data_IF_610026681741
#
_entry.id   IF_610026681741
#
_cell.length_a   1.000
_cell.length_b   1.000
_cell.length_c   1.000
_cell.angle_alpha   90.00
_cell.angle_beta   90.00
_cell.angle_gamma   90.00
#
_symmetry.space_group_name_H-M   'P 1'
#
loop_
_entity.id
_entity.type
_entity.pdbx_description
1 polymer ?
#
# COMPACT_ATOMS: atom_id res chain seq x y z
N UNK A 1 -27.38 -38.77 -0.61
CA UNK A 1 -27.93 -37.30 0.45
C UNK A 1 -26.80 -37.39 1.35
N UNK A 2 -25.64 -36.90 0.66
CA UNK A 2 -24.10 -37.10 1.87
C UNK A 2 -23.38 -35.80 0.87
N UNK A 3 -23.60 -36.05 -0.03
CA UNK A 3 -22.63 -34.75 -1.28
C UNK A 3 -22.75 -33.55 -1.15
N UNK A 4 -24.37 -33.28 -0.94
CA UNK A 4 -24.95 -31.91 -0.65
C UNK A 4 -24.54 -31.09 0.07
N UNK A 5 -24.20 -31.42 1.50
CA UNK A 5 -23.81 -30.86 2.59
C UNK A 5 -22.40 -30.16 2.95
N UNK A 6 -21.62 -30.68 2.16
CA UNK A 6 -20.04 -29.90 1.91
C UNK A 6 -20.63 -28.76 1.25
N UNK A 7 -21.21 -28.26 0.18
CA UNK A 7 -20.99 -27.02 -0.59
C UNK A 7 -21.96 -26.05 0.24
N UNK A 8 -22.63 -26.35 0.89
CA UNK A 8 -23.73 -25.61 1.81
C UNK A 8 -22.39 -25.01 2.68
N UNK A 9 -21.65 -25.41 3.46
CA UNK A 9 -20.92 -24.95 3.93
C UNK A 9 -19.71 -23.99 3.84
N UNK A 10 -19.37 -24.12 2.54
CA UNK A 10 -18.62 -23.06 1.76
C UNK A 10 -19.07 -21.99 1.70
N UNK A 11 -20.10 -21.83 1.34
CA UNK A 11 -21.39 -20.99 1.20
C UNK A 11 -21.79 -20.22 2.87
N UNK A 12 -21.07 -20.20 3.57
CA UNK A 12 -21.61 -19.74 5.02
C UNK A 12 -20.01 -19.75 5.62
N UNK A 13 -19.10 -19.61 5.16
CA UNK A 13 -18.24 -19.11 5.59
C UNK A 13 -18.04 -17.30 5.71
N UNK A 14 -18.50 -16.69 7.02
CA UNK A 14 -18.02 -15.18 6.77
C UNK A 14 -17.17 -15.33 5.76
N UNK A 15 -16.82 -13.97 4.56
CA UNK A 15 -15.91 -13.90 4.14
C UNK A 15 -14.84 -13.05 5.12
N UNK A 16 -13.78 -13.86 5.32
CA UNK A 16 -13.04 -13.57 6.10
C UNK A 16 -12.97 -12.05 5.84
N UNK A 17 -13.03 -11.17 6.84
CA UNK A 17 -12.76 -9.68 6.64
C UNK A 17 -11.42 -9.45 6.12
N UNK A 18 -11.09 -9.07 4.63
CA UNK A 18 -9.76 -8.97 4.71
C UNK A 18 -8.92 -8.09 5.23
N UNK A 19 -7.79 -8.42 5.93
CA UNK A 19 -6.93 -7.75 6.94
C UNK A 19 -6.89 -6.38 6.01
N UNK A 20 -7.07 -5.20 6.94
CA UNK A 20 -7.16 -3.97 6.76
C UNK A 20 -5.51 -4.05 5.54
N UNK A 21 -5.36 -3.07 4.20
CA UNK A 21 -4.09 -2.95 2.99
C UNK A 21 -3.26 -2.36 3.90
N UNK A 22 -2.27 -3.01 3.83
CA UNK A 22 -0.73 -2.71 4.18
C UNK A 22 0.26 -2.40 3.46
N UNK A 23 1.42 -1.39 3.82
CA UNK A 23 2.73 -1.84 2.84
C UNK A 23 3.26 -2.62 3.12
N UNK A 24 3.80 -3.66 2.29
CA UNK A 24 4.42 -4.66 2.61
C UNK A 24 6.18 -4.13 3.51
N UNK A 25 6.68 -5.03 4.15
CA UNK A 25 8.07 -5.23 4.63
C UNK A 25 8.92 -5.11 3.59
N UNK A 26 9.90 -3.85 3.43
CA UNK A 26 10.79 -3.62 2.17
C UNK A 26 12.22 -4.07 2.60
N UNK A 27 13.00 -3.84 3.38
CA UNK A 27 14.22 -3.79 3.99
C UNK A 27 13.83 -3.91 5.43
N UNK A 28 14.46 -5.13 6.32
CA UNK A 28 14.89 -4.47 7.63
C UNK A 28 16.03 -5.32 8.41
N UNK A 29 16.37 -3.81 9.15
CA UNK A 29 18.21 -4.60 9.88
C UNK A 29 17.79 -5.17 11.48
N UNK A 30 16.20 -5.32 11.62
CA UNK A 30 15.79 -5.91 12.55
C UNK A 30 15.12 -7.26 12.57
N UNK A 31 15.13 -8.31 13.47
CA UNK A 31 14.17 -9.29 13.05
C UNK A 31 12.89 -9.37 13.48
N UNK A 32 12.18 -9.72 13.03
CA UNK A 32 10.70 -9.80 12.98
C UNK A 32 10.55 -9.76 14.77
N UNK A 33 11.09 -10.46 15.38
CA UNK A 33 11.31 -10.88 16.69
C UNK A 33 11.59 -9.63 17.50
N UNK A 34 12.37 -9.15 16.79
CA UNK A 34 12.73 -7.05 17.50
C UNK A 34 11.86 -6.65 17.26
N UNK A 35 11.53 -6.25 15.91
CA UNK A 35 9.89 -5.55 15.92
C UNK A 35 8.81 -5.47 16.25
N UNK A 36 8.55 -7.10 16.90
CA UNK A 36 7.40 -7.33 17.46
C UNK A 36 7.44 -7.15 19.03
N UNK A 37 8.71 -6.70 19.62
CA UNK A 37 9.31 -6.63 20.87
C UNK A 37 9.46 -5.15 21.15
N UNK A 38 9.31 -4.25 20.53
CA UNK A 38 9.73 -2.95 20.23
C UNK A 38 8.12 -2.05 19.84
N UNK A 39 7.09 -2.95 19.34
CA UNK A 39 6.22 -2.70 18.71
C UNK A 39 4.94 -1.68 19.62
N UNK A 40 4.82 -1.98 20.94
CA UNK A 40 3.60 -1.19 21.68
C UNK A 40 4.84 0.39 22.36
N UNK A 41 6.21 -0.12 22.40
CA UNK A 41 6.83 1.41 22.64
C UNK A 41 6.96 2.25 21.33
N UNK A 42 6.81 1.51 20.04
CA UNK A 42 6.68 2.85 19.13
C UNK A 42 5.67 3.33 18.77
N UNK A 43 4.60 2.55 18.70
CA UNK A 43 3.04 2.93 19.48
C UNK A 43 3.06 4.21 20.23
N UNK A 44 3.66 4.22 21.24
CA UNK A 44 3.17 5.41 22.25
C UNK A 44 4.36 6.53 21.94
N UNK A 45 5.76 5.96 21.10
CA UNK A 45 6.35 7.02 20.59
C UNK A 45 6.04 8.01 19.78
N UNK A 46 5.03 7.01 18.13
CA UNK A 46 4.47 7.82 17.08
C UNK A 46 3.14 8.78 17.78
N UNK A 47 2.05 8.15 19.10
CA UNK A 47 1.33 8.90 19.33
C UNK A 47 1.64 9.96 20.41
N UNK A 48 3.10 10.37 20.91
CA UNK A 48 3.73 11.32 21.18
C UNK A 48 3.77 12.53 20.53
N UNK A 49 4.25 12.16 19.72
CA UNK A 49 4.92 12.65 18.32
C UNK A 49 4.17 13.44 17.38
N UNK A 50 2.66 13.04 17.31
CA UNK A 50 1.43 13.46 16.80
C UNK A 50 1.22 14.79 16.80
N UNK A 51 0.66 15.78 16.41
CA UNK A 51 0.29 17.33 16.40
C UNK A 51 -0.94 16.88 17.28
N UNK A 52 -1.67 15.90 17.35
CA UNK A 52 -3.27 16.27 17.68
C UNK A 52 -3.93 15.00 18.70
N UNK A 53 -3.77 15.12 19.69
CA UNK A 53 -4.06 14.61 20.88
C UNK A 53 -5.12 13.79 20.42
N UNK A 54 -5.27 12.59 20.95
CA UNK A 54 -6.41 11.12 20.24
C UNK A 54 -6.74 10.77 21.86
N UNK A 55 -8.39 10.66 22.27
CA UNK A 55 -8.20 9.94 23.37
C UNK A 55 -8.22 9.13 23.67
N UNK A 56 -8.41 8.56 25.42
CA UNK A 56 -7.51 7.14 25.67
C UNK A 56 -8.03 5.80 24.88
N UNK A 57 -9.11 5.78 24.02
CA UNK A 57 -10.24 4.88 23.58
C UNK A 57 -9.53 4.78 22.00
N UNK A 58 -8.80 5.94 21.32
CA UNK A 58 -8.46 5.77 20.35
C UNK A 58 -6.79 5.16 20.27
N UNK A 59 -6.97 3.88 19.83
CA UNK A 59 -5.30 3.05 19.34
C UNK A 59 -4.85 4.01 18.09
N UNK A 60 -3.64 4.37 18.42
CA UNK A 60 -2.59 4.54 17.49
C UNK A 60 -1.63 3.85 17.11
N UNK A 61 -1.82 3.14 16.19
CA UNK A 61 -0.28 2.21 15.79
C UNK A 61 0.63 2.60 15.12
N UNK A 62 2.10 2.00 14.82
CA UNK A 62 2.40 2.20 13.75
C UNK A 62 2.76 1.07 12.88
N UNK A 63 2.70 0.92 11.40
CA UNK A 63 2.78 -0.43 10.82
C UNK A 63 4.59 -0.25 10.31
N UNK A 64 5.35 -0.41 10.74
CA UNK A 64 6.60 -0.17 10.24
C UNK A 64 6.72 -1.57 9.00
N UNK A 65 6.83 -0.54 7.49
CA UNK A 65 7.37 -1.05 6.70
C UNK A 65 8.81 -1.13 6.08
N UNK A 66 9.98 -0.29 6.59
CA UNK A 66 11.56 -0.45 6.22
C UNK A 66 11.71 -0.22 7.61
N UNK A 67 13.21 -0.84 7.38
CA UNK A 67 13.98 -0.77 9.15
C UNK A 67 15.85 -0.86 8.57
N UNK A 68 16.02 0.55 8.28
CA UNK A 68 17.70 0.58 7.57
C UNK A 68 18.60 1.37 9.46
N UNK A 69 19.53 0.24 9.18
CA UNK A 69 20.98 1.16 10.01
C UNK A 69 21.77 2.06 9.38
N UNK A 70 21.81 2.84 10.21
CA UNK A 70 22.56 4.37 9.60
C UNK A 70 22.93 4.65 10.57
N UNK A 71 24.62 5.01 10.82
CA UNK A 71 25.44 4.88 11.61
C UNK A 71 25.61 4.85 13.38
N UNK A 72 24.98 3.57 13.39
CA UNK A 72 24.52 3.06 14.81
C UNK A 72 23.01 3.61 15.14
N UNK A 73 22.38 3.50 14.49
CA UNK A 73 21.01 4.24 15.11
C UNK A 73 20.08 3.51 13.62
N UNK A 74 18.81 2.88 14.10
CA UNK A 74 17.80 2.10 13.44
C UNK A 74 16.96 2.97 12.77
N UNK A 75 16.91 3.52 11.29
CA UNK A 75 15.43 4.30 11.15
C UNK A 75 14.11 3.44 10.87
N UNK A 76 13.47 3.29 11.64
CA UNK A 76 12.01 2.68 11.44
C UNK A 76 11.19 3.70 10.61
N UNK A 77 10.99 3.44 9.30
CA UNK A 77 9.89 4.15 8.59
C UNK A 77 8.21 3.49 8.67
N UNK A 78 7.88 4.33 8.79
CA UNK A 78 6.32 3.41 9.37
C UNK A 78 4.84 4.27 8.73
N UNK A 79 3.32 3.77 8.84
CA UNK A 79 2.80 4.35 8.54
C UNK A 79 1.86 4.14 9.99
N UNK A 80 1.47 5.10 10.40
CA UNK A 80 0.75 5.76 11.16
C UNK A 80 -0.55 5.32 11.33
N UNK A 81 -1.17 4.83 12.35
CA UNK A 81 -2.48 4.75 11.56
C UNK A 81 -3.79 4.67 13.12
N UNK A 82 -4.84 4.72 13.03
CA UNK A 82 -6.25 5.01 14.36
C UNK A 82 -6.79 3.37 13.99
N UNK A 83 -7.20 2.93 15.40
CA UNK A 83 -7.75 2.32 15.15
C UNK A 83 -8.92 2.54 16.46
N UNK A 84 -10.43 1.95 16.19
CA UNK A 84 -11.45 2.28 17.25
C UNK A 84 -11.58 1.03 18.06
N UNK A 85 -11.04 1.11 19.34
CA UNK A 85 -11.93 0.26 20.54
C UNK A 85 -10.61 -1.08 20.32
N UNK A 86 -9.71 -1.59 19.77
CA UNK A 86 -8.79 -2.68 19.88
C UNK A 86 -7.27 -2.00 19.73
N UNK A 87 -6.39 -2.91 20.44
CA UNK A 87 -5.15 -2.75 19.47
C UNK A 87 -4.53 -4.32 18.43
N UNK A 88 -4.97 -3.78 17.55
CA UNK A 88 -5.07 -4.84 16.40
C UNK A 88 -3.60 -4.29 15.61
N UNK A 89 -2.96 -5.68 15.64
CA UNK A 89 -1.78 -5.07 13.86
C UNK A 89 -2.92 -5.13 12.74
N UNK A 90 -2.08 -4.54 11.79
CA UNK A 90 -3.42 -4.09 10.60
C UNK A 90 -3.71 -5.16 10.08
N UNK A 91 -2.75 -6.16 10.06
CA UNK A 91 -3.10 -7.72 9.37
C UNK A 91 -4.17 -8.34 9.62
N UNK A 92 -4.67 -7.79 11.18
CA UNK A 92 -5.86 -8.67 12.27
C UNK A 92 -7.06 -7.98 12.15
N UNK A 93 -6.99 -6.74 11.55
CA UNK A 93 -8.04 -5.76 11.80
C UNK A 93 -8.91 -6.00 10.59
N UNK A 94 -10.07 -5.67 10.30
CA UNK A 94 -11.23 -5.66 9.33
C UNK A 94 -10.77 -4.43 8.63
N UNK A 95 -10.88 -4.50 7.13
CA UNK A 95 -10.44 -3.63 6.09
C UNK A 95 -11.14 -2.33 6.49
N UNK A 96 -11.92 -1.87 7.29
CA UNK A 96 -12.55 -0.58 7.36
C UNK A 96 -12.20 0.21 9.28
N UNK A 97 -11.73 -1.00 9.68
CA UNK A 97 -11.40 -0.50 11.15
C UNK A 97 -10.18 0.32 11.61
N UNK A 98 -9.60 0.58 10.26
CA UNK A 98 -7.89 1.49 10.34
C UNK A 98 -8.24 3.02 9.24
N UNK A 99 -7.60 3.87 9.96
CA UNK A 99 -7.64 5.29 9.47
C UNK A 99 -6.40 5.65 9.23
N UNK A 100 -5.70 5.74 7.95
CA UNK A 100 -4.36 5.83 7.82
C UNK A 100 -4.12 7.40 8.21
N UNK A 101 -2.61 7.51 8.78
CA UNK A 101 -2.66 9.12 9.18
C UNK A 101 -1.54 9.79 8.64
N UNK A 102 -0.80 8.85 8.30
CA UNK A 102 0.77 9.86 8.20
C UNK A 102 1.61 8.59 8.26
N UNK A 103 2.69 8.89 7.19
CA UNK A 103 4.04 8.28 7.53
C UNK A 103 4.93 9.01 8.78
N UNK A 104 5.87 8.36 9.37
CA UNK A 104 7.00 8.42 10.54
C UNK A 104 7.97 7.62 10.13
N UNK A 105 9.49 8.74 10.28
CA UNK A 105 10.26 8.02 10.07
C UNK A 105 10.93 7.84 12.34
N UNK A 106 10.90 6.72 12.79
CA UNK A 106 11.91 6.45 14.31
C UNK A 106 13.03 6.56 14.23
N UNK A 107 13.62 7.05 15.15
CA UNK A 107 14.81 6.88 14.98
C UNK A 107 15.34 6.63 16.52
N UNK A 108 16.00 4.85 16.13
CA UNK A 108 16.57 4.50 17.62
C UNK A 108 17.71 3.65 17.32
N UNK A 109 18.27 4.00 18.67
CA UNK A 109 19.58 3.69 18.90
C UNK A 109 19.77 2.26 20.14
N UNK A 110 20.91 1.37 19.72
CA UNK A 110 20.57 -0.03 20.88
C UNK A 110 21.25 0.60 21.84
N UNK A 111 21.18 0.31 23.18
CA UNK A 111 21.83 0.60 24.61
C UNK A 111 21.39 -0.41 25.33
N UNK A 112 22.64 -1.45 25.17
CA UNK A 112 22.45 -2.66 25.47
C UNK A 112 21.54 -3.79 24.83
N UNK A 113 20.30 -4.14 25.65
CA UNK A 113 19.45 -5.18 24.93
C UNK A 113 18.30 -4.60 24.87
N UNK A 114 18.15 -3.21 24.92
CA UNK A 114 17.29 -1.72 24.97
C UNK A 114 17.64 -1.46 23.93
N UNK A 115 16.05 -0.39 23.57
CA UNK A 115 16.74 1.07 22.60
C UNK A 115 16.27 2.30 23.10
N UNK A 116 17.00 3.30 22.39
CA UNK A 116 16.58 4.31 23.33
C UNK A 116 15.77 5.14 22.14
N UNK A 117 15.07 6.16 22.13
CA UNK A 117 14.44 7.26 20.95
C UNK A 117 15.75 8.34 21.42
N UNK A 118 15.64 8.44 19.96
CA UNK A 118 16.31 9.72 19.24
C UNK A 118 15.69 10.79 18.94
N UNK A 119 14.67 10.47 17.97
CA UNK A 119 13.66 11.52 17.27
C UNK A 119 12.55 10.75 16.59
N UNK A 120 11.53 11.14 16.69
CA UNK A 120 10.57 10.52 15.54
C UNK A 120 9.89 11.74 14.88
N UNK A 121 10.25 11.82 13.67
CA UNK A 121 9.60 12.66 12.54
C UNK A 121 7.82 12.02 12.19
N UNK A 122 7.30 13.41 11.91
CA UNK A 122 5.55 13.12 11.49
C UNK A 122 5.54 13.38 10.14
N UNK A 123 5.05 12.97 9.54
CA UNK A 123 5.41 13.51 8.05
C UNK A 123 3.30 14.14 8.09
N UNK A 124 3.24 15.05 6.39
CA UNK A 124 1.92 15.09 6.40
C UNK A 124 0.75 14.46 6.51
N UNK A 125 -0.65 14.52 6.88
CA UNK A 125 -1.49 14.03 7.08
C UNK A 125 -1.98 13.33 5.63
N UNK A 126 -2.12 12.28 5.38
CA UNK A 126 -3.15 11.74 4.49
C UNK A 126 -4.24 12.09 3.98
N UNK A 127 -4.68 12.18 2.96
CA UNK A 127 -6.26 12.18 2.73
C UNK A 127 -7.26 11.14 3.30
N UNK A 128 -7.28 11.26 4.71
CA UNK A 128 -8.32 10.06 4.86
C UNK A 128 -9.05 9.69 4.68
N UNK A 129 -9.78 8.48 4.11
CA UNK A 129 -10.49 8.06 3.30
C UNK A 129 -10.76 6.54 3.56
N UNK A 130 -11.78 5.74 2.71
CA UNK A 130 -12.38 4.86 2.70
C UNK A 130 -11.27 4.12 1.39
N UNK A 131 -11.54 2.97 1.10
CA UNK A 131 -11.33 2.70 -0.24
C UNK A 131 -12.41 1.66 -0.61
N UNK A 132 -12.55 1.99 -2.25
CA UNK A 132 -13.57 1.62 -3.08
C UNK A 132 -13.30 0.21 -4.14
N UNK A 133 -14.07 -1.15 -3.79
CA UNK A 133 -13.68 -1.68 -4.90
C UNK A 133 -14.63 -0.88 -6.14
N UNK A 134 -13.34 -0.94 -7.16
CA UNK A 134 -14.19 -0.86 -9.06
C UNK A 134 -13.57 -2.98 -9.35
N UNK A 135 -14.95 -2.83 -10.15
CA UNK A 135 -14.92 -4.16 -11.15
C UNK A 135 -15.63 -3.84 -12.12
N UNK A 136 -14.68 -4.34 -13.03
CA UNK A 136 -15.35 -4.14 -14.56
C UNK A 136 -15.11 -5.60 -15.38
N UNK A 137 -15.72 -6.12 -16.12
CA UNK A 137 -15.10 -6.69 -17.49
C UNK A 137 -13.72 -7.62 -17.38
N UNK A 138 -12.37 -6.68 -16.79
CA UNK A 138 -11.13 -7.14 -17.54
C UNK A 138 -10.30 -6.80 -16.09
N UNK A 139 -10.84 -6.39 -15.04
CA UNK A 139 -9.86 -6.20 -13.61
C UNK A 139 -10.88 -5.67 -12.89
N UNK A 140 -10.45 -6.43 -11.24
CA UNK A 140 -10.89 -5.77 -10.48
C UNK A 140 -9.84 -5.23 -9.38
N UNK A 141 -10.12 -4.34 -8.51
CA UNK A 141 -9.33 -3.37 -8.00
C UNK A 141 -9.88 -2.67 -6.67
N UNK A 142 -8.52 -2.72 -5.42
CA UNK A 142 -9.44 -1.25 -4.64
C UNK A 142 -8.53 0.20 -4.99
N UNK A 143 -9.37 0.58 -4.52
CA UNK A 143 -8.66 2.03 -4.99
C UNK A 143 -9.18 3.40 -4.17
N UNK A 144 -8.63 4.45 -3.07
CA UNK A 144 -9.19 5.50 -2.44
C UNK A 144 -10.50 5.93 -3.15
N UNK A 145 -11.60 6.18 -1.93
CA UNK A 145 -12.67 6.46 -2.58
C UNK A 145 -12.89 7.82 -3.16
N UNK A 146 -11.84 8.87 -3.05
CA UNK A 146 -11.51 10.45 -3.44
C UNK A 146 -11.26 10.43 -4.93
N UNK A 147 -11.32 8.81 -5.60
CA UNK A 147 -10.79 8.48 -7.31
C UNK A 147 -12.40 9.27 -8.15
N UNK A 148 -12.57 9.87 -8.84
CA UNK A 148 -13.45 9.66 -9.72
C UNK A 148 -13.27 8.78 -11.11
N UNK A 149 -14.10 8.12 -11.47
CA UNK A 149 -13.90 8.19 -13.07
C UNK A 149 -13.98 8.89 -13.75
N UNK A 150 -12.98 9.16 -15.11
CA UNK A 150 -12.95 9.93 -15.97
C UNK A 150 -14.34 9.66 -17.22
N UNK A 151 -14.87 10.65 -17.49
CA UNK A 151 -16.26 11.10 -18.16
C UNK A 151 -15.91 10.32 -19.46
N UNK A 152 -14.87 9.90 -20.10
CA UNK A 152 -14.43 9.67 -21.35
C UNK A 152 -14.15 8.15 -21.34
N UNK A 153 -13.62 7.97 -19.83
CA UNK A 153 -13.15 6.31 -19.98
C UNK A 153 -13.38 5.74 -18.98
N UNK A 154 -13.80 4.76 -18.61
CA UNK A 154 -14.16 4.03 -17.61
C UNK A 154 -12.74 3.09 -17.16
N UNK A 155 -11.65 3.63 -17.24
CA UNK A 155 -10.70 2.79 -16.67
C UNK A 155 -9.82 3.49 -16.48
N UNK A 156 -10.04 5.34 -16.37
CA UNK A 156 -9.21 5.92 -15.92
C UNK A 156 -9.95 6.93 -14.98
N UNK A 157 -8.99 7.45 -13.80
CA UNK A 157 -9.69 7.40 -12.67
C UNK A 157 -8.52 8.95 -11.92
N UNK A 158 -9.09 9.95 -12.20
CA UNK A 158 -8.31 10.93 -11.50
C UNK A 158 -9.09 11.77 -9.82
N UNK A 159 -8.33 12.16 -9.30
CA UNK A 159 -8.76 12.87 -8.05
C UNK A 159 -7.86 14.43 -8.00
N UNK A 160 -8.85 15.38 -7.51
CA UNK A 160 -8.79 17.13 -7.70
C UNK A 160 -8.82 17.51 -6.65
N UNK A 161 -8.46 18.25 -6.12
CA UNK A 161 -8.90 19.46 -5.18
C UNK A 161 -9.82 19.76 -5.17
N UNK A 162 -10.12 20.99 -4.07
CA UNK A 162 -11.73 21.93 -3.55
C UNK A 162 -11.83 22.58 -4.75
N UNK A 163 -10.41 22.87 -5.26
CA UNK A 163 -10.36 23.86 -6.27
C UNK A 163 -10.50 23.28 -8.09
N UNK A 164 -10.76 22.04 -8.15
CA UNK A 164 -11.06 21.62 -9.14
C UNK A 164 -9.09 21.38 -10.04
N UNK A 165 -8.07 21.34 -9.26
CA UNK A 165 -6.95 21.43 -9.80
C UNK A 165 -6.70 19.70 -9.50
N UNK A 166 -5.94 19.50 -10.75
CA UNK A 166 -5.62 17.54 -10.99
C UNK A 166 -4.50 17.49 -9.49
N UNK A 167 -4.87 16.56 -8.87
CA UNK A 167 -3.87 16.10 -7.70
C UNK A 167 -2.49 14.56 -8.56
N UNK A 168 -3.81 13.16 -8.86
CA UNK A 168 -3.51 12.22 -8.53
C UNK A 168 -4.28 11.45 -9.85
N UNK A 169 -3.78 10.68 -10.45
CA UNK A 169 -4.64 9.85 -11.62
C UNK A 169 -3.95 8.31 -11.63
N UNK A 170 -5.10 7.42 -11.60
CA UNK A 170 -4.79 6.29 -12.02
C UNK A 170 -5.29 5.75 -13.60
N UNK A 171 -4.19 5.08 -13.98
CA UNK A 171 -4.62 4.64 -15.48
C UNK A 171 -4.28 3.13 -15.81
N UNK A 172 -5.54 2.44 -16.46
CA UNK A 172 -4.95 1.18 -16.62
C UNK A 172 -4.94 1.06 -18.28
N UNK A 173 -4.39 -0.05 -18.61
CA UNK A 173 -3.61 -0.19 -19.70
C UNK A 173 -3.57 -1.45 -20.26
N UNK A 174 -3.85 -2.21 -21.23
CA UNK A 174 -3.85 -3.77 -21.52
C UNK A 174 -3.57 -3.57 -23.03
N UNK A 175 -2.55 -4.17 -23.27
CA UNK A 175 -1.79 -4.10 -24.61
C UNK A 175 -1.10 -5.50 -24.64
N UNK A 176 -0.92 -5.72 -26.30
CA UNK A 176 -0.46 -7.06 -26.39
C UNK A 176 1.10 -7.23 -26.23
N UNK A 177 1.56 -8.39 -25.62
CA UNK A 177 2.88 -8.25 -24.85
C UNK A 177 3.72 -8.71 -26.36
N UNK A 178 3.54 -8.17 -27.45
CA UNK A 178 4.81 -8.38 -28.44
C UNK A 178 6.29 -7.53 -28.41
N UNK A 179 6.81 -8.75 -28.22
CA UNK A 179 8.00 -8.41 -28.72
C UNK A 179 9.41 -7.61 -27.20
N UNK A 180 8.31 -6.78 -26.42
CA UNK A 180 8.87 -6.28 -25.24
C UNK A 180 8.53 -7.83 -24.18
N UNK A 181 9.83 -7.68 -23.11
CA UNK A 181 9.70 -8.05 -21.25
C UNK A 181 9.20 -7.15 -20.54
N UNK A 182 8.60 -7.31 -19.26
CA UNK A 182 7.64 -6.90 -18.44
C UNK A 182 8.60 -5.40 -18.09
N UNK A 183 9.72 -5.36 -17.76
CA UNK A 183 10.54 -4.22 -18.06
C UNK A 183 10.74 -2.85 -18.56
N UNK A 184 10.98 -3.66 -19.99
CA UNK A 184 10.95 -3.21 -21.20
C UNK A 184 9.47 -2.39 -21.22
N UNK A 185 8.59 -2.97 -20.65
CA UNK A 185 7.05 -2.51 -20.80
C UNK A 185 6.85 -1.33 -19.84
N UNK A 186 7.68 -2.17 -18.70
CA UNK A 186 7.43 -0.46 -17.48
C UNK A 186 8.44 0.57 -18.18
N UNK A 187 9.43 -0.12 -18.69
CA UNK A 187 9.96 1.56 -18.96
C UNK A 187 9.44 2.64 -19.96
N UNK A 188 8.59 1.66 -20.99
CA UNK A 188 8.02 2.63 -22.32
C UNK A 188 6.80 2.76 -21.87
N UNK A 189 6.25 2.78 -20.52
CA UNK A 189 4.73 3.21 -20.38
C UNK A 189 5.76 4.39 -19.41
N UNK A 190 6.85 4.05 -18.25
CA UNK A 190 7.27 5.71 -17.39
C UNK A 190 7.51 6.81 -18.43
N UNK A 191 8.13 6.66 -19.49
CA UNK A 191 8.31 7.47 -20.67
C UNK A 191 10.01 7.69 -20.17
N UNK A 192 10.58 8.58 -21.31
CA UNK A 192 12.03 9.39 -21.67
C UNK A 192 12.47 9.99 -19.83
N UNK A 193 11.59 10.64 -19.40
CA UNK A 193 12.44 11.17 -18.15
C UNK A 193 12.44 10.35 -16.92
N UNK A 194 11.54 9.41 -16.90
CA UNK A 194 11.77 8.21 -16.03
C UNK A 194 13.37 7.27 -15.55
N UNK A 195 14.48 8.81 -15.74
CA UNK A 195 15.72 8.09 -15.58
C UNK A 195 16.46 7.17 -14.50
N UNK A 196 15.53 7.16 -12.98
CA UNK A 196 15.86 6.33 -11.75
C UNK A 196 14.44 5.56 -11.76
N UNK A 197 14.04 4.68 -12.31
CA UNK A 197 12.84 3.56 -12.22
C UNK A 197 13.24 2.59 -11.56
N UNK A 198 12.64 2.42 -10.49
CA UNK A 198 13.38 1.35 -9.78
C UNK A 198 12.35 0.04 -9.89
N UNK A 199 12.65 -1.18 -10.25
CA UNK A 199 12.08 -2.19 -10.70
C UNK A 199 12.31 -3.36 -9.51
N UNK A 200 10.92 -3.69 -9.08
CA UNK A 200 11.03 -5.10 -8.59
C UNK A 200 9.92 -5.86 -9.66
N UNK A 201 10.70 -7.01 -9.44
CA UNK A 201 10.24 -8.46 -10.91
C UNK A 201 10.09 -9.36 -9.90
N UNK A 202 8.74 -9.94 -9.57
CA UNK A 202 8.50 -11.36 -9.17
C UNK A 202 8.05 -12.28 -10.43
N UNK A 203 8.94 -12.76 -11.04
CA UNK A 203 8.90 -13.84 -12.47
C UNK A 203 8.03 -14.65 -11.77
N UNK A 204 7.54 -15.26 -10.97
CA UNK A 204 6.94 -16.53 -10.80
C UNK A 204 5.25 -16.45 -10.78
N UNK A 205 4.98 -14.95 -10.31
CA UNK A 205 3.62 -14.49 -10.43
C UNK A 205 3.22 -13.50 -11.85
N UNK A 206 3.98 -13.19 -12.97
CA UNK A 206 4.03 -12.43 -13.84
C UNK A 206 3.47 -11.16 -13.44
N UNK A 207 4.32 -10.86 -12.14
CA UNK A 207 4.03 -9.23 -11.81
C UNK A 207 5.74 -8.64 -11.49
N UNK A 208 5.06 -6.91 -12.45
CA UNK A 208 6.27 -6.46 -11.74
C UNK A 208 5.72 -5.09 -11.41
N UNK A 209 6.51 -4.76 -10.30
CA UNK A 209 6.04 -3.17 -9.81
C UNK A 209 7.05 -2.05 -10.08
N UNK A 210 7.33 -1.07 -10.68
CA UNK A 210 8.02 0.36 -11.20
C UNK A 210 7.98 1.21 -10.63
N UNK A 211 8.58 1.94 -9.65
CA UNK A 211 8.40 3.22 -8.60
C UNK A 211 9.35 4.29 -9.57
N UNK A 212 8.97 5.50 -9.42
CA UNK A 212 9.89 6.71 -9.23
C UNK A 212 9.07 7.73 -8.33
N UNK A 213 9.90 8.91 -8.41
CA UNK A 213 9.49 10.13 -7.82
C UNK A 213 8.27 10.80 -8.88
N UNK A 214 6.76 10.42 -8.06
CA UNK A 214 5.36 10.76 -8.72
C UNK A 214 4.54 9.46 -9.31
N UNK A 215 5.53 8.56 -9.50
CA UNK A 215 4.97 7.06 -10.40
C UNK A 215 4.77 6.05 -9.35
N UNK A 216 3.36 5.25 -9.60
CA UNK A 216 4.04 3.97 -8.77
C UNK A 216 3.00 3.01 -10.06
N UNK A 217 3.69 2.24 -10.52
CA UNK A 217 3.11 1.27 -11.40
C UNK A 217 3.21 -0.25 -10.94
N UNK A 218 2.38 -0.70 -11.45
CA UNK A 218 2.03 -2.29 -11.46
C UNK A 218 1.46 -2.29 -12.66
N UNK A 219 2.38 -3.73 -13.35
CA UNK A 219 2.43 -4.56 -14.61
C UNK A 219 2.11 -6.21 -14.20
N UNK A 220 1.01 -6.81 -14.87
CA UNK A 220 0.63 -8.12 -14.68
C UNK A 220 1.24 -8.85 -16.30
N UNK A 221 1.67 -9.97 -16.50
CA UNK A 221 1.84 -11.02 -17.46
C UNK A 221 0.48 -11.75 -17.43
N UNK A 222 -0.96 -11.48 -18.51
CA UNK A 222 -1.46 -12.37 -18.89
C UNK A 222 -1.88 -13.04 -19.67
N UNK A 223 -1.19 -14.24 -19.94
CA UNK A 223 -1.45 -14.63 -21.83
C UNK A 223 -0.46 -14.33 -22.44
N UNK A 224 -1.35 -13.51 -23.53
CA UNK A 224 -0.17 -12.85 -24.46
C UNK A 224 -0.59 -11.02 -24.42
N UNK A 225 -1.09 -10.82 -23.43
CA UNK A 225 -1.03 -9.40 -22.77
C UNK A 225 -0.90 -8.55 -21.59
N UNK A 226 0.59 -7.90 -21.86
CA UNK A 226 0.20 -7.21 -20.82
C UNK A 226 -0.57 -6.48 -19.66
N UNK A 227 -0.94 -6.33 -18.85
CA UNK A 227 -1.93 -5.37 -17.89
C UNK A 227 -1.22 -4.37 -16.90
N UNK A 228 -1.63 -3.12 -17.19
CA UNK A 228 -0.74 -2.54 -16.69
C UNK A 228 -1.50 -1.33 -15.78
N UNK A 229 -1.42 -1.32 -13.97
CA UNK A 229 -2.32 -0.30 -13.32
C UNK A 229 -0.91 1.08 -13.27
N UNK A 230 -1.30 2.00 -13.59
CA UNK A 230 0.02 3.47 -13.28
C UNK A 230 -0.72 4.03 -12.51
N UNK A 231 -0.73 4.66 -11.20
CA UNK A 231 -0.44 5.69 -10.01
C UNK A 231 0.22 6.44 -10.65
N UNK A 232 -0.12 8.23 -10.82
CA UNK A 232 0.86 9.14 -11.26
C UNK A 232 0.37 10.10 -9.64
N UNK A 233 1.39 10.78 -9.17
CA UNK A 233 1.47 11.67 -7.96
C UNK A 233 1.60 13.19 -7.75
N UNK A 234 1.84 13.67 -6.82
CA UNK A 234 2.79 14.67 -6.49
C UNK A 234 3.74 13.97 -5.89
N UNK A 235 5.00 14.79 -5.92
CA UNK A 235 6.61 14.23 -5.50
C UNK A 235 6.47 14.60 -4.22
N UNK A 236 5.71 15.66 -3.36
CA UNK A 236 6.23 16.04 -2.33
C UNK A 236 5.03 15.22 -0.94
N UNK A 237 4.05 14.39 -2.19
CA UNK A 237 2.99 13.50 -1.45
C UNK A 237 3.35 11.92 -1.36
N UNK A 238 5.08 11.42 -1.99
CA UNK A 238 5.18 10.16 -2.25
C UNK A 238 4.93 9.15 -0.74
N UNK A 239 5.10 9.48 -0.23
CA UNK A 239 4.73 8.50 1.34
C UNK A 239 3.41 8.11 1.38
N UNK A 240 2.46 9.15 1.06
CA UNK A 240 0.66 8.47 0.93
C UNK A 240 0.41 7.89 -0.14
N UNK A 241 0.83 8.48 -1.26
CA UNK A 241 0.53 7.96 -2.76
C UNK A 241 1.16 6.47 -2.88
N UNK A 242 2.48 6.17 -2.48
CA UNK A 242 2.84 5.02 -3.06
C UNK A 242 2.27 3.69 -1.76
N UNK A 243 1.71 4.40 -0.73
CA UNK A 243 1.42 3.58 0.36
C UNK A 243 -0.83 3.03 -0.62
N UNK A 244 -1.51 3.68 -0.73
CA UNK A 244 -2.07 3.57 -1.96
C UNK A 244 -1.63 2.68 -3.05
N UNK A 245 -0.95 3.06 -3.90
CA UNK A 245 0.09 2.01 -4.98
C UNK A 245 0.24 0.59 -4.14
N UNK A 246 0.70 0.50 -3.37
CA UNK A 246 0.67 -0.79 -2.05
C UNK A 246 -0.92 -1.69 -2.10
N UNK A 247 -1.70 -0.41 -1.75
CA UNK A 247 -3.17 -1.17 -1.53
C UNK A 247 -3.59 -1.53 -2.90
N UNK A 248 -3.63 -0.88 -3.87
CA UNK A 248 -3.98 -1.55 -5.25
C UNK A 248 -2.71 -2.34 -6.12
N UNK A 249 -1.91 -2.81 -5.87
CA UNK A 249 -1.04 -3.90 -5.88
C UNK A 249 -1.49 -4.95 -5.20
N UNK A 250 -1.48 -5.14 -3.75
CA UNK A 250 -2.59 -6.31 -2.53
C UNK A 250 -4.04 -6.44 -3.40
N UNK A 251 -4.48 -5.72 -4.48
CA UNK A 251 -5.98 -6.07 -4.49
C UNK A 251 -6.04 -6.20 -6.10
N UNK A 252 -5.30 -5.79 -6.90
CA UNK A 252 -5.32 -5.88 -8.53
C UNK A 252 -5.11 -7.36 -8.81
N UNK A 253 -6.34 -7.61 -9.36
CA UNK A 253 -6.57 -9.36 -10.80
C UNK A 253 -7.69 -8.51 -11.67
N UNK A 254 -6.62 -9.29 -12.62
CA UNK A 254 -7.31 -9.71 -14.07
C UNK A 254 -8.24 -10.54 -14.24
N UNK A 255 -9.32 -10.09 -14.58
CA UNK A 255 -10.09 -11.26 -15.14
C UNK A 255 -9.95 -12.26 -16.38
N UNK A 256 -10.04 -13.08 -15.93
CA UNK A 256 -9.96 -14.29 -17.14
C UNK A 256 -8.90 -15.10 -17.07
N UNK A 257 -7.97 -14.11 -16.75
CA UNK A 257 -6.30 -14.77 -16.65
C UNK A 257 -6.00 -15.13 -15.45
N UNK A 258 -6.36 -16.62 -14.86
CA UNK A 258 -6.32 -17.12 -13.32
C UNK A 258 -4.80 -17.06 -13.19
N UNK A 259 -5.08 -16.07 -11.98
CA UNK A 259 -3.78 -16.61 -11.19
C UNK A 259 -3.17 -17.61 -10.59
N UNK A 260 -2.30 -18.32 -11.49
CA UNK A 260 -1.67 -19.76 -11.19
C UNK A 260 -2.70 -20.96 -11.41
#
# INVERSE_FOLDING_TARGET
MKKLICLLICLLLPVSALAAPTRDMQESALTADQLSSLRTWLDTAVRNALPVEYDENTYVGAQVYSCVEDGGCYVLECDVYLEDGSDTLPLFAPDDSITWLCDAAVYIKPTGDEYELVSCDIGDYYMAKGMQEIRNEVYTVSIPDFYSADSNDIYDYSCYDEQGNFISGIRYRGEDAFDLNLVEYAQALAGEEADDLIVTLQESMGLLTAQDSGLYMIVYAGGETFHSLTLTYPEDREAEFTLYGEFMRNSFLVEGEANG
#
